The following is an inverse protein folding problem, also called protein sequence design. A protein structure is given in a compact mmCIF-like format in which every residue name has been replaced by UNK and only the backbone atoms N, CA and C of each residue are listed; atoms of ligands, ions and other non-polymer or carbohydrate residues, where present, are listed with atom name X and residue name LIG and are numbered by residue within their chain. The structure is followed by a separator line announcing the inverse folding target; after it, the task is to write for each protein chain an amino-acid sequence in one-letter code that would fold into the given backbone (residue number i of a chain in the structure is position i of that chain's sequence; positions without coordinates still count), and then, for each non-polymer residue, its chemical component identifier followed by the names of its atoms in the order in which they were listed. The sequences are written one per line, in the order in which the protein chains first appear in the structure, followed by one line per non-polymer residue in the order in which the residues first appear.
data_IF_558629077488
#
_entry.id   IF_558629077488
#
_cell.length_a   1.000
_cell.length_b   1.000
_cell.length_c   1.000
_cell.angle_alpha   90.00
_cell.angle_beta   90.00
_cell.angle_gamma   90.00
#
_symmetry.space_group_name_H-M   'P 1'
#
loop_
_entity.id
_entity.type
_entity.pdbx_description
1 polymer ?
#
# COMPACT_ATOMS: atom_id res chain seq x y z
N UNK A 1 -34.92 -9.17 -19.72
CA UNK A 1 -34.27 -9.54 -20.35
C UNK A 1 -33.77 -10.09 -19.02
N UNK A 2 -33.31 -11.37 -18.21
CA UNK A 2 -32.69 -11.61 -17.09
C UNK A 2 -31.24 -12.49 -17.43
N UNK A 3 -30.22 -10.96 -17.95
CA UNK A 3 -28.68 -11.99 -18.08
C UNK A 3 -28.13 -13.04 -17.34
N UNK A 4 -27.74 -13.92 -17.94
CA UNK A 4 -27.32 -15.23 -17.25
C UNK A 4 -25.93 -14.26 -16.25
N UNK A 5 -26.39 -14.22 -14.86
CA UNK A 5 -25.28 -13.80 -13.83
C UNK A 5 -24.84 -15.43 -13.17
N UNK A 6 -23.59 -15.72 -13.80
CA UNK A 6 -22.94 -17.17 -13.66
C UNK A 6 -22.74 -16.52 -11.90
N UNK A 7 -22.80 -17.60 -11.33
CA UNK A 7 -22.23 -17.25 -9.34
C UNK A 7 -20.33 -17.48 -9.75
N UNK A 8 -20.00 -16.28 -8.88
CA UNK A 8 -18.56 -17.02 -9.04
C UNK A 8 -17.78 -18.64 -8.58
N UNK A 9 -17.13 -19.34 -9.04
CA UNK A 9 -16.99 -20.59 -8.99
C UNK A 9 -16.24 -20.06 -7.79
N UNK A 10 -16.01 -21.02 -6.77
CA UNK A 10 -14.87 -21.10 -5.55
C UNK A 10 -13.85 -21.38 -6.01
N UNK A 11 -12.77 -21.03 -5.64
CA UNK A 11 -11.46 -21.78 -5.88
C UNK A 11 -10.43 -21.52 -4.48
N UNK A 12 -9.65 -22.10 -5.00
CA UNK A 12 -7.92 -21.53 -3.63
C UNK A 12 -6.62 -22.31 -4.43
N UNK A 13 -5.69 -21.56 -3.81
CA UNK A 13 -4.51 -22.02 -4.49
C UNK A 13 -3.12 -21.26 -3.44
N UNK A 14 -2.01 -22.10 -3.83
CA UNK A 14 -1.02 -21.60 -2.85
C UNK A 14 0.16 -22.20 -3.80
N UNK A 15 0.76 -21.35 -3.24
CA UNK A 15 2.63 -21.34 -3.55
C UNK A 15 3.44 -20.97 -3.01
N UNK A 16 4.51 -21.52 -2.82
CA UNK A 16 6.01 -20.97 -2.42
C UNK A 16 6.52 -21.19 -3.29
N UNK A 17 8.27 -20.42 -3.49
CA UNK A 17 8.94 -20.74 -4.07
C UNK A 17 10.31 -19.88 -3.80
N UNK A 18 11.31 -20.70 -3.41
CA UNK A 18 12.71 -20.16 -2.94
C UNK A 18 13.79 -19.82 -4.16
N UNK A 19 14.06 -19.20 -4.67
CA UNK A 19 14.92 -19.12 -5.59
C UNK A 19 16.96 -19.38 -5.33
N UNK A 20 17.61 -19.63 -6.29
CA UNK A 20 19.17 -20.20 -5.83
C UNK A 20 19.89 -19.74 -4.91
N UNK A 21 19.10 -18.10 -4.75
CA UNK A 21 19.55 -17.30 -3.73
C UNK A 21 19.28 -16.81 -2.49
N UNK A 22 18.33 -18.40 -1.91
CA UNK A 22 17.57 -18.34 -0.80
C UNK A 22 16.42 -17.20 -0.29
N UNK A 23 16.17 -16.61 -1.37
CA UNK A 23 14.69 -15.81 -1.27
C UNK A 23 13.20 -16.50 -1.11
N UNK A 24 12.27 -16.03 -0.82
CA UNK A 24 11.33 -16.89 -0.28
C UNK A 24 10.25 -15.92 -1.46
N UNK A 25 9.17 -16.46 -2.02
CA UNK A 25 8.29 -16.02 -2.94
C UNK A 25 7.26 -16.74 -2.40
N UNK A 26 5.82 -15.96 -1.54
CA UNK A 26 4.67 -16.67 -1.90
C UNK A 26 3.26 -15.98 -1.85
N UNK A 27 2.43 -16.87 -2.05
CA UNK A 27 0.99 -16.39 -2.30
C UNK A 27 -0.06 -17.82 -1.74
N UNK A 28 -0.81 -17.13 -1.08
CA UNK A 28 -1.98 -18.27 -1.15
C UNK A 28 -3.12 -16.86 -1.52
N UNK A 29 -4.55 -17.93 -2.00
CA UNK A 29 -5.85 -16.85 -2.42
C UNK A 29 -6.51 -17.85 -2.20
N UNK A 30 -8.06 -17.45 -2.16
CA UNK A 30 -9.47 -17.86 -2.23
C UNK A 30 -10.81 -17.23 -2.71
N UNK A 31 -11.46 -17.76 -3.52
CA UNK A 31 -12.26 -16.89 -3.82
C UNK A 31 -13.48 -17.96 -2.96
N UNK A 32 -14.52 -17.23 -2.56
CA UNK A 32 -16.03 -17.87 -2.05
C UNK A 32 -16.96 -17.60 -3.38
N UNK A 33 -18.32 -18.36 -3.36
CA UNK A 33 -19.26 -18.25 -3.99
C UNK A 33 -19.99 -17.02 -4.48
N UNK A 34 -19.51 -15.84 -2.98
CA UNK A 34 -20.41 -14.84 -3.17
C UNK A 34 -19.65 -13.28 -3.65
N UNK A 35 -18.06 -14.21 -4.68
CA UNK A 35 -17.26 -13.28 -5.29
C UNK A 35 -16.18 -12.82 -4.30
N UNK A 36 -15.95 -13.03 -3.05
CA UNK A 36 -15.16 -12.19 -2.39
C UNK A 36 -14.15 -12.76 -2.40
N UNK A 37 -12.75 -12.29 -2.73
CA UNK A 37 -11.81 -12.61 -2.88
C UNK A 37 -10.81 -12.51 -1.19
N UNK A 38 -10.32 -13.49 -0.79
CA UNK A 38 -9.17 -13.33 0.64
C UNK A 38 -7.87 -14.00 0.40
N UNK A 39 -6.84 -13.46 0.14
CA UNK A 39 -5.37 -14.16 0.18
C UNK A 39 -4.16 -13.49 1.26
N UNK A 40 -3.20 -14.09 0.94
CA UNK A 40 -2.06 -13.13 1.40
C UNK A 40 -0.76 -13.05 0.35
N UNK A 41 0.11 -12.29 -0.12
CA UNK A 41 1.23 -12.28 -0.74
C UNK A 41 2.28 -11.55 -0.20
N UNK A 42 3.86 -12.50 -0.31
CA UNK A 42 4.71 -11.36 0.29
C UNK A 42 5.80 -12.10 -0.46
N UNK A 43 6.90 -11.28 0.20
CA UNK A 43 8.26 -12.06 0.00
C UNK A 43 9.68 -12.09 1.18
N UNK A 44 10.02 -12.86 0.95
CA UNK A 44 11.13 -12.41 2.08
C UNK A 44 12.73 -12.27 1.33
N UNK A 45 13.23 -11.61 1.56
CA UNK A 45 14.91 -11.71 1.19
C UNK A 45 15.78 -12.04 2.08
N UNK A 46 16.77 -12.95 1.71
CA UNK A 46 18.19 -13.65 2.38
C UNK A 46 18.40 -12.05 3.54
N UNK A 47 18.68 -11.47 3.27
CA UNK A 47 18.91 -10.40 3.94
C UNK A 47 18.02 -9.89 5.78
N UNK A 48 16.72 -10.36 5.13
CA UNK A 48 16.00 -10.38 6.37
C UNK A 48 15.44 -9.45 5.95
N UNK A 49 14.62 -8.52 4.61
CA UNK A 49 13.43 -7.67 3.96
C UNK A 49 12.21 -8.58 3.94
N UNK A 50 11.06 -8.08 4.15
CA UNK A 50 10.14 -8.74 4.12
C UNK A 50 9.11 -7.37 3.58
N UNK A 51 7.99 -7.85 2.31
CA UNK A 51 6.76 -7.62 2.70
C UNK A 51 5.74 -8.83 2.45
N UNK A 52 4.73 -8.40 3.79
CA UNK A 52 3.59 -9.23 3.59
C UNK A 52 2.47 -8.55 3.18
N UNK A 53 1.48 -9.05 2.55
CA UNK A 53 0.13 -8.51 2.26
C UNK A 53 -0.98 -9.32 2.73
N UNK A 54 -1.56 -8.81 3.53
CA UNK A 54 -3.51 -9.59 3.61
C UNK A 54 -4.33 -8.83 2.99
N UNK A 55 -5.33 -9.23 2.35
CA UNK A 55 -6.50 -8.73 1.46
C UNK A 55 -7.40 -9.09 1.27
N UNK A 56 -8.91 -8.25 1.52
CA UNK A 56 -9.73 -9.23 1.35
C UNK A 56 -10.54 -8.12 -0.03
N UNK A 57 -10.81 -8.80 -0.96
CA UNK A 57 -11.71 -8.11 -1.82
C UNK A 57 -13.19 -8.40 -2.52
N UNK A 58 -14.35 -7.19 -2.03
CA UNK A 58 -15.62 -8.06 -1.47
C UNK A 58 -16.34 -6.74 -2.01
N UNK A 59 -17.54 -6.60 -1.42
CA UNK A 59 -18.39 -5.31 -2.16
C UNK A 59 -18.22 -4.46 -1.75
N UNK A 60 -17.75 -4.20 -0.37
CA UNK A 60 -17.16 -3.04 0.18
C UNK A 60 -15.01 -2.11 -0.85
N UNK A 61 -15.22 -3.09 -1.67
CA UNK A 61 -13.69 -2.67 -2.08
C UNK A 61 -12.71 -3.86 -1.64
N UNK A 62 -11.59 -3.24 -1.76
CA UNK A 62 -10.25 -3.95 -1.65
C UNK A 62 -9.77 -3.21 -0.53
N UNK A 63 -9.28 -4.23 0.52
CA UNK A 63 -8.61 -3.82 1.57
C UNK A 63 -7.50 -4.55 2.04
N UNK A 64 -6.80 -3.75 2.60
CA UNK A 64 -4.87 -4.56 2.54
C UNK A 64 -4.66 -4.40 3.93
N UNK A 65 -3.75 -5.36 4.94
CA UNK A 65 -2.74 -4.84 5.41
C UNK A 65 -1.58 -5.43 5.07
N UNK A 66 -0.57 -4.33 5.46
CA UNK A 66 1.02 -4.45 4.50
C UNK A 66 1.96 -4.29 5.74
N UNK A 67 2.68 -5.46 6.16
CA UNK A 67 3.69 -5.62 7.06
C UNK A 67 4.89 -5.42 6.47
N UNK A 68 6.02 -4.42 7.03
CA UNK A 68 7.08 -4.92 5.65
C UNK A 68 8.33 -3.81 6.84
N UNK A 69 9.76 -4.54 6.52
CA UNK A 69 10.68 -3.62 7.07
C UNK A 69 11.82 -3.17 5.74
N UNK A 70 11.01 -2.89 4.63
CA UNK A 70 11.89 -2.59 3.65
C UNK A 70 12.42 -0.81 3.80
N UNK A 71 13.40 -0.36 3.38
CA UNK A 71 13.78 1.26 3.23
C UNK A 71 12.90 1.91 2.30
N UNK A 72 12.32 3.06 3.56
CA UNK A 72 11.55 4.38 2.53
C UNK A 72 9.94 3.79 2.53
N UNK A 73 9.61 2.79 3.04
CA UNK A 73 8.30 2.22 3.38
C UNK A 73 7.75 3.34 4.43
N UNK A 74 6.11 4.17 4.28
CA UNK A 74 6.04 4.38 5.15
C UNK A 74 6.31 5.68 5.45
N UNK A 75 6.94 6.19 4.54
CA UNK A 75 8.03 7.94 4.14
C UNK A 75 6.81 8.57 3.66
N UNK A 76 6.43 9.80 4.10
CA UNK A 76 5.67 10.73 3.22
C UNK A 76 4.39 10.82 3.13
N UNK A 77 3.54 10.19 4.18
CA UNK A 77 1.97 10.59 4.61
C UNK A 77 1.08 9.23 4.45
N UNK A 78 -0.11 9.71 4.23
CA UNK A 78 -1.31 8.55 4.48
C UNK A 78 -1.47 7.44 3.51
N UNK A 79 -1.84 6.18 3.49
CA UNK A 79 -1.68 5.02 3.15
C UNK A 79 -1.94 4.70 1.68
N UNK A 80 -1.28 4.74 0.72
CA UNK A 80 -1.57 4.82 -0.61
C UNK A 80 -2.24 3.56 -0.71
N UNK A 81 -3.64 4.19 -1.29
CA UNK A 81 -4.34 3.41 -1.64
C UNK A 81 -5.36 2.96 -0.65
N UNK A 82 -5.68 3.70 0.71
CA UNK A 82 -5.95 3.20 1.94
C UNK A 82 -6.16 1.79 2.93
N UNK A 83 -4.85 1.47 2.68
CA UNK A 83 -4.16 0.41 3.42
C UNK A 83 -3.96 0.42 4.74
N UNK A 84 -4.04 -0.55 5.41
CA UNK A 84 -3.49 -0.49 7.06
C UNK A 84 -2.05 -0.43 6.84
N UNK A 85 -0.58 -0.07 7.17
CA UNK A 85 0.59 -0.30 6.87
C UNK A 85 1.25 -0.37 8.71
N UNK A 86 1.74 -1.31 8.89
CA UNK A 86 3.12 -1.57 9.84
C UNK A 86 4.41 -1.86 9.38
N UNK A 87 4.89 -0.92 9.14
CA UNK A 87 6.52 -0.74 9.81
C UNK A 87 6.90 -1.29 10.33
N UNK A 88 7.85 -1.76 10.74
CA UNK A 88 9.16 -2.70 10.92
C UNK A 88 10.50 -2.21 10.55
N UNK A 89 11.51 -1.67 11.73
CA UNK A 89 12.79 -1.65 11.82
C UNK A 89 13.43 -2.51 10.63
N UNK A 90 14.33 -1.88 9.69
CA UNK A 90 15.74 -2.34 8.77
C UNK A 90 16.63 -3.12 9.37
N UNK A 91 16.09 -4.44 9.42
CA UNK A 91 17.81 -4.96 9.71
C UNK A 91 18.38 -4.51 9.83
N UNK A 92 20.01 -4.35 10.65
CA UNK A 92 21.26 -3.99 11.05
C UNK A 92 21.88 -4.15 9.82
N UNK A 93 23.25 -3.41 9.03
CA UNK A 93 23.39 -3.86 8.05
C UNK A 93 22.81 -4.00 6.18
N UNK A 94 21.58 -4.01 6.19
CA UNK A 94 20.88 -3.52 4.84
C UNK A 94 20.50 -2.08 4.49
N UNK A 95 20.72 -1.28 5.31
CA UNK A 95 20.62 -0.23 4.84
C UNK A 95 20.86 1.18 3.66
N UNK A 96 21.95 0.26 2.83
CA UNK A 96 22.13 0.65 1.13
C UNK A 96 21.85 0.44 0.47
N UNK A 97 20.40 1.36 0.18
CA UNK A 97 20.07 1.29 -1.50
C UNK A 97 19.47 2.16 -2.21
N UNK A 98 18.39 2.73 -1.06
CA UNK A 98 17.53 3.80 -1.36
C UNK A 98 17.37 5.30 -1.29
N UNK A 99 17.84 5.65 -2.25
CA UNK A 99 17.46 7.02 -2.08
C UNK A 99 16.49 7.36 -2.96
N UNK A 100 15.13 7.43 -2.43
CA UNK A 100 13.84 8.10 -3.63
C UNK A 100 14.38 9.10 -4.38
N UNK A 101 14.20 9.55 -5.42
CA UNK A 101 13.97 10.74 -6.04
C UNK A 101 13.08 11.69 -5.50
N UNK A 102 13.32 12.25 -4.76
CA UNK A 102 12.47 13.18 -4.47
C UNK A 102 11.43 14.03 -5.15
N UNK A 103 10.36 14.05 -5.37
CA UNK A 103 9.71 14.69 -6.56
C UNK A 103 9.91 16.35 -6.33
N UNK A 104 9.79 16.65 -7.38
CA UNK A 104 9.81 18.18 -7.04
C UNK A 104 8.78 19.19 -6.48
N UNK A 105 8.37 19.06 -5.34
CA UNK A 105 7.32 19.69 -4.52
C UNK A 105 6.53 21.27 -5.14
N UNK A 106 5.72 21.31 -6.06
CA UNK A 106 5.55 22.65 -6.20
C UNK A 106 5.14 23.60 -5.21
N UNK A 107 5.57 24.30 -5.29
CA UNK A 107 5.93 25.58 -4.48
C UNK A 107 4.29 25.95 -4.24
N UNK A 108 3.41 25.68 -3.12
CA UNK A 108 2.22 25.83 -3.11
C UNK A 108 2.46 27.99 -2.32
N UNK A 109 1.71 28.81 -3.14
CA UNK A 109 2.21 30.06 -2.80
C UNK A 109 0.84 30.34 -1.40
N UNK A 110 1.86 30.68 -0.46
CA UNK A 110 1.38 30.84 1.05
C UNK A 110 0.07 31.81 0.59
N UNK A 111 -1.28 31.52 1.59
CA UNK A 111 -2.28 32.49 1.45
C UNK A 111 -2.09 34.12 2.06
N UNK A 112 -1.92 34.59 1.23
CA UNK A 112 -1.67 36.33 1.57
C UNK A 112 -2.92 36.81 2.63
N UNK A 113 -2.08 37.70 3.59
CA UNK A 113 -2.87 38.22 5.23
C UNK A 113 -3.46 39.20 3.94
N UNK A 114 -5.31 39.38 3.64
CA UNK A 114 -5.63 40.40 3.53
C UNK A 114 -5.57 41.28 4.52
N UNK A 115 -4.89 42.57 4.54
CA UNK A 115 -5.33 43.37 5.09
C UNK A 115 -7.02 44.68 5.91
N UNK A 116 -7.08 44.21 5.99
CA UNK A 116 -8.63 44.89 5.81
C UNK A 116 -8.42 46.91 6.41
N UNK A 117 -8.63 47.23 5.02
CA UNK A 117 -8.16 48.75 4.79
C UNK A 117 -9.66 49.10 5.36
N UNK A 118 -10.00 50.39 6.65
CA UNK A 118 -10.18 51.17 7.42
C UNK A 118 -10.77 52.27 6.22
N UNK A 119 -11.80 52.86 6.09
CA UNK A 119 -12.20 53.98 4.56
C UNK A 119 -12.55 54.92 5.51
N UNK A 120 -11.41 55.88 5.74
CA UNK A 120 -11.81 56.96 6.42
C UNK A 120 -12.05 58.09 5.83
N UNK A 121 -13.34 58.88 6.05
CA UNK A 121 -13.95 60.15 4.94
C UNK A 121 -12.98 61.22 5.18
N UNK A 122 -13.45 62.29 3.94
CA UNK A 122 -12.86 63.64 4.28
C UNK A 122 -12.03 64.17 2.90
N UNK A 123 -12.58 64.95 1.85
CA UNK A 123 -13.56 65.91 1.73
C UNK A 123 -13.42 66.75 0.67
#
# INVERSE_FOLDING_TARGET
MKCCIYPPKPYSFNYQVTDDHGNVHFRREKGDPSGTVSGSYGYMHINGLYRTVEYVANAEGFKAQVKSNEPGVGVGGPSPADVQLTVEPVPPGVQNAYVPPVPPVPAVPSPGVVRQGHSGKKG
#
